data_IF_480518277815
#
_entry.id   IF_480518277815
#
_cell.length_a   1.000
_cell.length_b   1.000
_cell.length_c   1.000
_cell.angle_alpha   90.00
_cell.angle_beta   90.00
_cell.angle_gamma   90.00
#
_symmetry.space_group_name_H-M   'P 1'
#
loop_
_entity.id
_entity.type
_entity.pdbx_description
1 polymer ?
#
# COMPACT_ATOMS: atom_id res chain seq x y z
N UNK A 1 6.59 10.38 -10.32
CA UNK A 1 7.66 9.40 -10.10
C UNK A 1 6.76 8.11 -8.85
N UNK A 2 6.86 7.29 -9.50
CA UNK A 2 5.99 5.81 -8.57
C UNK A 2 7.08 5.38 -7.96
N UNK A 3 8.05 5.02 -8.55
CA UNK A 3 9.32 4.11 -7.54
C UNK A 3 9.78 5.19 -6.63
N UNK A 4 9.97 6.47 -6.81
CA UNK A 4 10.17 7.00 -5.50
C UNK A 4 9.27 7.00 -4.41
N UNK A 5 7.71 6.88 -5.33
CA UNK A 5 7.17 6.72 -3.89
C UNK A 5 6.90 5.37 -3.12
N UNK A 6 7.19 4.46 -4.11
CA UNK A 6 7.52 3.16 -3.25
C UNK A 6 8.71 2.46 -2.51
N UNK A 7 9.58 3.28 -3.13
CA UNK A 7 10.59 2.97 -2.26
C UNK A 7 10.68 3.77 -0.83
N UNK A 8 9.48 5.10 -0.85
CA UNK A 8 9.17 5.89 0.32
C UNK A 8 8.66 5.36 1.36
N UNK A 9 7.40 4.66 0.79
CA UNK A 9 6.45 3.55 1.39
C UNK A 9 7.31 2.49 2.28
N UNK A 10 8.17 2.02 1.84
CA UNK A 10 9.38 0.83 2.01
C UNK A 10 10.09 1.52 3.61
N UNK A 11 10.56 2.85 3.11
CA UNK A 11 11.27 3.70 4.23
C UNK A 11 10.72 3.98 5.45
N UNK A 12 9.14 4.00 5.19
CA UNK A 12 7.77 4.52 6.13
C UNK A 12 7.54 3.10 6.82
N UNK A 13 7.43 2.15 5.99
CA UNK A 13 7.19 0.75 7.24
C UNK A 13 8.35 0.31 7.52
N UNK A 14 9.58 0.01 7.45
CA UNK A 14 10.75 0.57 8.14
C UNK A 14 10.38 0.82 9.59
N UNK A 15 10.47 2.00 9.24
CA UNK A 15 10.57 2.91 10.38
C UNK A 15 8.70 2.68 11.73
N UNK A 16 8.60 1.66 11.36
CA UNK A 16 6.85 1.60 11.89
C UNK A 16 5.66 2.78 11.85
N UNK A 17 5.94 3.38 10.15
CA UNK A 17 4.70 4.54 9.72
C UNK A 17 4.43 3.39 8.93
N UNK A 18 3.20 2.72 9.14
CA UNK A 18 2.18 1.49 8.68
C UNK A 18 1.23 2.53 7.90
N UNK A 19 0.71 3.72 7.75
CA UNK A 19 -0.70 4.13 7.84
C UNK A 19 -0.08 5.40 6.29
N UNK A 20 1.45 5.88 6.56
CA UNK A 20 1.87 6.08 5.38
C UNK A 20 2.52 5.54 4.28
N UNK A 21 3.29 4.38 4.61
CA UNK A 21 3.76 3.36 4.26
C UNK A 21 2.09 3.24 3.26
N UNK A 22 1.12 2.41 3.92
CA UNK A 22 0.55 2.13 2.79
C UNK A 22 -0.38 3.10 2.19
N UNK A 23 -0.60 4.34 2.75
CA UNK A 23 -1.10 5.74 1.67
C UNK A 23 -0.40 6.20 0.47
N UNK A 24 0.86 5.97 0.60
CA UNK A 24 2.32 5.97 -0.66
C UNK A 24 1.93 4.74 -1.51
N UNK A 25 1.45 3.53 -1.67
CA UNK A 25 1.23 2.45 -1.75
C UNK A 25 -0.47 2.48 -2.76
N UNK A 26 -1.15 2.54 -2.09
CA UNK A 26 -2.61 2.98 -2.32
C UNK A 26 -2.47 4.11 -3.88
N UNK A 27 -1.71 5.18 -3.56
CA UNK A 27 -1.29 6.18 -4.07
C UNK A 27 -1.26 5.95 -5.70
N UNK A 28 -0.22 4.99 -5.60
CA UNK A 28 0.54 4.41 -7.19
C UNK A 28 -0.72 3.71 -7.87
N UNK A 29 -1.50 2.43 -6.29
CA UNK A 29 -2.84 2.15 -7.43
C UNK A 29 -3.84 2.57 -8.08
N UNK A 30 -4.02 3.85 -7.10
CA UNK A 30 -4.84 4.97 -7.82
C UNK A 30 -4.33 5.57 -8.83
N UNK A 31 -3.10 6.02 -9.42
CA UNK A 31 -2.65 6.21 -10.58
C UNK A 31 -2.76 5.59 -11.94
N UNK A 32 -2.32 4.41 -11.77
CA UNK A 32 -1.62 3.08 -12.19
C UNK A 32 -1.44 1.59 -11.46
N UNK A 33 -2.91 1.34 -11.61
CA UNK A 33 -2.63 -0.39 -11.02
C UNK A 33 -2.19 -1.00 -11.42
N UNK A 34 -1.24 -1.15 -12.97
CA UNK A 34 -0.63 -2.41 -13.31
C UNK A 34 0.51 -1.97 -13.03
N UNK A 35 1.40 -0.82 -12.67
CA UNK A 35 2.62 -0.15 -12.43
C UNK A 35 3.16 -1.23 -11.81
N UNK A 36 4.05 -1.52 -12.59
CA UNK A 36 5.48 -2.53 -12.40
C UNK A 36 5.01 -3.81 -12.12
N UNK A 37 4.22 -4.18 -12.46
CA UNK A 37 3.14 -6.13 -12.64
C UNK A 37 2.76 -5.53 -11.61
N UNK A 38 1.81 -4.82 -10.84
CA UNK A 38 1.14 -4.54 -9.83
C UNK A 38 2.22 -4.28 -8.64
N UNK A 39 3.35 -4.60 -8.66
CA UNK A 39 3.83 -4.37 -7.58
C UNK A 39 4.18 -3.43 -6.16
N UNK A 40 2.93 -2.50 -6.46
CA UNK A 40 2.17 -1.71 -5.57
C UNK A 40 1.04 -2.36 -4.63
N UNK A 41 0.58 -3.25 -5.44
CA UNK A 41 -0.52 -3.96 -4.81
C UNK A 41 0.08 -4.99 -4.34
N UNK A 42 0.88 -5.71 -4.98
CA UNK A 42 1.20 -7.04 -4.15
C UNK A 42 2.34 -6.72 -3.16
N UNK A 43 3.01 -5.57 -3.21
CA UNK A 43 3.62 -5.19 -1.42
C UNK A 43 2.77 -4.60 -0.63
N UNK A 44 1.65 -3.95 -1.09
CA UNK A 44 0.60 -3.85 -0.65
C UNK A 44 -0.24 -5.10 0.68
N UNK A 45 -0.28 -6.26 -0.04
CA UNK A 45 -0.84 -7.08 0.60
C UNK A 45 0.19 -8.02 1.43
N UNK A 46 1.65 -7.96 1.36
CA UNK A 46 2.48 -8.76 1.86
C UNK A 46 2.72 -7.66 3.21
N UNK A 47 2.67 -6.50 3.46
CA UNK A 47 2.13 -5.45 4.40
C UNK A 47 1.01 -5.75 5.24
N UNK A 48 0.03 -6.09 4.68
CA UNK A 48 -1.38 -6.41 5.50
C UNK A 48 -0.84 -8.01 6.11
N UNK A 49 -0.43 -9.01 5.44
CA UNK A 49 -0.12 -9.90 5.97
C UNK A 49 0.90 -10.10 7.25
N UNK A 50 2.48 -9.50 7.22
CA UNK A 50 2.97 -8.80 8.21
C UNK A 50 2.79 -8.16 9.28
N UNK A 51 1.64 -7.07 8.92
CA UNK A 51 0.90 -6.17 10.30
C UNK A 51 0.08 -6.53 11.05
N UNK A 52 -0.45 -7.95 10.31
CA UNK A 52 -1.84 -8.82 10.68
C UNK A 52 -3.18 -8.17 10.27
N UNK A 53 -4.32 -8.84 10.40
CA UNK A 53 -5.40 -8.56 9.89
C UNK A 53 -5.98 -7.68 10.06
N UNK A 54 -5.90 -7.66 11.60
CA UNK A 54 -6.44 -6.38 12.71
C UNK A 54 -6.00 -5.44 13.56
N UNK A 55 -4.95 -4.95 12.64
CA UNK A 55 -3.86 -3.67 12.62
C UNK A 55 -4.79 -3.08 12.07
N UNK A 56 -4.73 -1.65 12.90
CA UNK A 56 -5.15 -0.39 12.35
C UNK A 56 -5.20 -0.06 11.01
N UNK A 57 -3.38 0.16 10.61
CA UNK A 57 -3.02 0.55 9.02
C UNK A 57 -3.85 -0.96 8.29
N UNK A 58 -3.45 -1.94 8.20
CA UNK A 58 -4.44 -3.04 7.51
C UNK A 58 -5.78 -3.06 7.25
N UNK A 59 -6.83 -2.54 8.33
CA UNK A 59 -8.36 -2.01 8.03
C UNK A 59 -8.65 -0.81 7.28
N UNK A 60 -7.83 -0.06 7.70
CA UNK A 60 -8.06 1.18 7.03
C UNK A 60 -7.56 1.11 5.21
N UNK A 61 -6.31 0.44 5.11
CA UNK A 61 -5.92 0.72 3.59
C UNK A 61 -6.48 -0.76 3.01
N UNK A 62 -6.96 -1.62 3.32
CA UNK A 62 -7.97 -2.76 2.95
C UNK A 62 -9.33 -2.04 2.21
N UNK A 63 -9.88 -1.22 3.11
CA UNK A 63 -11.26 -0.25 2.45
C UNK A 63 -11.19 0.51 1.68
N UNK A 64 -9.78 1.33 1.92
CA UNK A 64 -9.24 1.86 0.55
C UNK A 64 -9.28 1.38 -0.56
N UNK A 65 -8.43 0.39 -0.80
CA UNK A 65 -8.08 -0.94 -1.51
C UNK A 65 -9.59 -1.13 -2.42
N UNK A 66 -10.07 -1.44 -1.75
CA UNK A 66 -11.76 -2.11 -2.20
C UNK A 66 -12.07 -1.47 -2.92
N UNK A 67 -12.55 -0.17 -2.45
CA UNK A 67 -12.71 1.14 -3.34
C UNK A 67 -12.36 1.41 -4.11
N UNK A 68 -11.47 1.29 -3.95
CA UNK A 68 -10.18 1.59 -5.58
C UNK A 68 -10.56 0.81 -6.86
N UNK A 69 -10.30 -1.00 -6.08
CA UNK A 69 -10.77 -1.89 -7.36
C UNK A 69 -12.01 -1.54 -8.00
N UNK A 70 -13.47 -1.60 -7.13
CA UNK A 70 -14.34 -1.89 -7.43
C UNK A 70 -15.23 -0.81 -7.76
N UNK A 71 -15.04 0.38 -7.72
CA UNK A 71 -15.65 1.69 -8.29
C UNK A 71 -15.05 2.30 -9.68
#
# INVERSE_FOLDING_TARGET
DHQARFELAMIQNAKGDRMAAADNLLAIIKADRSWNDDSARTQLLQLFEAWGMTDEATLSARRKLSSLLFS
#
